data_IF_397404620262
#
_entry.id   IF_397404620262
#
_cell.length_a   1.000
_cell.length_b   1.000
_cell.length_c   1.000
_cell.angle_alpha   90.00
_cell.angle_beta   90.00
_cell.angle_gamma   90.00
#
_symmetry.space_group_name_H-M   'P 1'
#
loop_
_entity.id
_entity.type
_entity.pdbx_description
1 polymer ?
#
# COMPACT_ATOMS: atom_id res chain seq x y z
N UNK A 1 -19.02 -8.57 30.04
CA UNK A 1 -18.82 -7.74 28.33
C UNK A 1 -17.28 -8.20 27.35
N UNK A 2 -17.45 -8.55 26.16
CA UNK A 2 -16.42 -9.18 25.32
C UNK A 2 -15.77 -7.28 24.66
N UNK A 3 -14.31 -7.31 25.04
CA UNK A 3 -13.44 -6.15 24.90
C UNK A 3 -13.75 -5.63 23.12
N UNK A 4 -13.54 -7.22 23.00
CA UNK A 4 -12.79 -7.06 20.97
C UNK A 4 -13.82 -7.03 19.99
N UNK A 5 -14.51 -6.68 19.15
CA UNK A 5 -15.79 -6.88 18.20
C UNK A 5 -15.77 -8.54 17.71
N UNK A 6 -16.40 -9.11 17.55
CA UNK A 6 -16.38 -10.34 16.66
C UNK A 6 -15.23 -10.66 15.30
N UNK A 7 -15.08 -9.16 14.43
CA UNK A 7 -14.25 -9.51 13.34
C UNK A 7 -13.09 -9.17 14.04
N UNK A 8 -12.40 -8.51 15.24
CA UNK A 8 -11.05 -8.73 15.74
C UNK A 8 -10.70 -10.06 15.87
N UNK A 9 -11.78 -10.73 16.74
CA UNK A 9 -11.04 -11.80 17.33
C UNK A 9 -11.64 -12.63 16.15
N UNK A 10 -12.13 -13.06 15.37
CA UNK A 10 -11.93 -14.05 14.35
C UNK A 10 -10.88 -13.58 13.46
N UNK A 11 -10.52 -12.30 13.36
CA UNK A 11 -8.80 -12.07 12.85
C UNK A 11 -7.49 -12.64 13.56
N UNK A 12 -7.58 -12.26 14.97
CA UNK A 12 -6.53 -12.73 15.99
C UNK A 12 -6.74 -14.94 15.92
N UNK A 13 -7.62 -15.40 16.11
CA UNK A 13 -7.92 -16.66 15.86
C UNK A 13 -7.43 -17.31 14.39
N UNK A 14 -7.89 -16.62 13.60
CA UNK A 14 -6.78 -16.85 12.14
C UNK A 14 -5.63 -16.90 12.05
N UNK A 15 -5.25 -15.79 13.37
CA UNK A 15 -3.56 -15.69 13.08
C UNK A 15 -2.99 -16.24 13.65
N UNK A 16 -3.63 -17.38 14.84
CA UNK A 16 -2.98 -18.25 15.95
C UNK A 16 -2.82 -19.26 15.03
N UNK A 17 -3.92 -20.07 14.01
CA UNK A 17 -4.31 -21.30 13.68
C UNK A 17 -3.20 -20.83 12.14
N UNK A 18 -2.99 -19.97 11.84
CA UNK A 18 -1.82 -19.75 10.38
C UNK A 18 -0.88 -21.10 10.78
N UNK A 19 -0.89 -21.85 9.49
CA UNK A 19 0.14 -22.73 9.47
C UNK A 19 1.42 -22.77 7.92
N UNK A 20 1.08 -22.08 7.45
CA UNK A 20 1.70 -22.05 6.40
C UNK A 20 2.61 -20.35 6.51
N UNK A 21 3.84 -20.43 5.69
CA UNK A 21 4.74 -18.93 5.83
C UNK A 21 4.02 -17.78 5.54
N UNK A 22 3.22 -17.58 4.16
CA UNK A 22 2.31 -16.59 3.38
C UNK A 22 1.37 -16.73 3.60
N UNK A 23 0.31 -17.30 4.60
CA UNK A 23 -1.04 -17.64 5.46
C UNK A 23 -0.13 -16.79 6.93
N UNK A 24 0.50 -16.84 7.23
CA UNK A 24 0.75 -16.14 8.19
C UNK A 24 0.87 -14.81 7.88
N UNK A 25 1.72 -14.04 6.98
CA UNK A 25 1.74 -13.19 6.22
C UNK A 25 -0.01 -12.35 6.09
N UNK A 26 -0.43 -13.32 5.73
CA UNK A 26 -1.49 -12.63 5.17
C UNK A 26 -2.45 -12.22 6.53
N UNK A 27 -2.55 -13.29 7.30
CA UNK A 27 -3.24 -13.15 8.87
C UNK A 27 -2.85 -12.46 9.69
N UNK A 28 -1.45 -12.11 9.68
CA UNK A 28 -0.65 -10.97 10.61
C UNK A 28 -1.48 -9.84 9.82
N UNK A 29 -1.58 -9.42 8.59
CA UNK A 29 -1.73 -7.81 7.81
C UNK A 29 -3.23 -8.35 8.30
N UNK A 30 -3.91 -9.09 7.62
CA UNK A 30 -5.80 -8.95 8.36
C UNK A 30 -6.10 -8.59 9.81
N UNK A 31 -5.31 -9.37 11.11
CA UNK A 31 -5.40 -9.03 12.14
C UNK A 31 -5.12 -7.58 12.24
N UNK A 32 -4.22 -7.12 12.04
CA UNK A 32 -3.74 -5.76 11.98
C UNK A 32 -4.59 -4.37 11.46
N UNK A 33 -5.37 -4.85 10.86
CA UNK A 33 -6.71 -4.25 9.97
C UNK A 33 -7.71 -4.17 10.43
N UNK A 34 -7.85 -5.44 11.18
CA UNK A 34 -8.93 -5.31 12.01
C UNK A 34 -9.14 -4.89 13.08
N UNK A 35 -7.92 -4.83 14.11
CA UNK A 35 -7.67 -3.98 15.14
C UNK A 35 -7.48 -2.55 14.81
N UNK A 36 -6.75 -1.70 14.01
CA UNK A 36 -6.94 -0.81 13.61
C UNK A 36 -8.48 -0.13 13.56
N UNK A 37 -9.25 -0.81 13.02
CA UNK A 37 -10.69 -0.48 13.19
C UNK A 37 -11.53 -0.87 14.66
N UNK A 38 -10.73 -1.64 15.78
CA UNK A 38 -11.95 -1.80 16.69
C UNK A 38 -12.23 -0.92 17.46
N UNK A 39 -13.62 -0.68 17.59
CA UNK A 39 -14.51 0.43 17.95
C UNK A 39 -14.02 0.13 19.36
N UNK A 40 -13.91 -0.63 20.22
CA UNK A 40 -13.25 -0.46 21.45
C UNK A 40 -11.79 0.70 21.51
N UNK A 41 -11.25 0.42 20.95
CA UNK A 41 -9.72 1.17 20.97
C UNK A 41 -10.43 2.86 20.91
N UNK A 42 -11.14 2.79 19.75
CA UNK A 42 -11.70 4.43 20.04
C UNK A 42 -12.12 4.45 21.18
N UNK A 43 -12.98 3.96 21.69
CA UNK A 43 -13.87 4.09 22.97
C UNK A 43 -12.99 4.24 24.44
N UNK A 44 -11.82 3.83 24.61
CA UNK A 44 -10.90 3.52 25.45
C UNK A 44 -9.79 5.03 25.01
N UNK A 45 -9.18 5.44 24.06
CA UNK A 45 -8.85 6.70 23.87
C UNK A 45 -9.67 7.60 24.43
N UNK A 46 -11.19 7.81 24.05
CA UNK A 46 -11.97 9.14 24.49
C UNK A 46 -12.24 8.97 25.99
N UNK A 47 -12.43 7.45 26.82
CA UNK A 47 -12.17 7.34 28.29
C UNK A 47 -11.22 7.54 28.67
N UNK A 48 -10.31 7.91 28.16
CA UNK A 48 -8.68 8.49 28.44
C UNK A 48 -8.63 9.78 28.68
N UNK A 49 -8.87 10.29 27.71
CA UNK A 49 -8.80 11.96 27.65
C UNK A 49 -9.77 11.96 28.31
N UNK A 50 -10.84 11.68 28.47
CA UNK A 50 -11.89 12.13 29.23
C UNK A 50 -11.71 11.92 30.76
N UNK A 51 -10.32 11.11 31.48
CA UNK A 51 -9.71 11.08 32.57
C UNK A 51 -8.87 11.81 32.67
N UNK A 52 -8.63 12.76 32.34
CA UNK A 52 -7.76 13.77 31.68
C UNK A 52 -6.26 13.12 31.14
N UNK A 53 -6.13 12.27 30.45
CA UNK A 53 -5.09 11.68 30.08
C UNK A 53 -4.55 12.94 28.97
N UNK A 54 -3.11 12.72 28.31
CA UNK A 54 -2.59 13.98 27.65
C UNK A 54 -2.74 13.36 26.12
N UNK A 55 -2.99 13.60 25.10
CA UNK A 55 -2.40 12.99 23.93
C UNK A 55 -0.39 12.06 23.52
N UNK A 56 0.05 13.16 24.42
CA UNK A 56 1.36 12.32 24.58
C UNK A 56 1.08 10.99 25.47
N UNK A 57 0.42 11.13 26.41
CA UNK A 57 0.29 9.39 27.29
C UNK A 57 -0.30 8.62 26.28
N UNK A 58 -1.37 8.68 25.21
CA UNK A 58 -2.27 8.77 24.54
C UNK A 58 -1.38 7.86 23.54
N UNK A 59 -0.47 8.54 22.99
CA UNK A 59 0.12 8.40 22.12
C UNK A 59 1.75 7.55 22.13
N UNK A 60 2.13 7.55 23.70
CA UNK A 60 2.97 6.60 24.20
C UNK A 60 2.45 5.38 24.65
N UNK A 61 1.41 4.95 24.83
CA UNK A 61 0.69 3.81 25.21
C UNK A 61 0.41 3.04 23.95
N UNK A 62 0.20 3.96 22.89
CA UNK A 62 -0.46 3.27 21.11
C UNK A 62 1.14 2.89 20.18
N UNK A 63 2.46 3.54 20.84
CA UNK A 63 3.73 2.99 20.27
C UNK A 63 3.99 4.01 19.11
N UNK A 64 2.74 5.34 19.00
CA UNK A 64 2.74 6.28 18.02
C UNK A 64 2.99 7.66 18.88
N UNK A 65 3.60 8.86 16.94
CA UNK A 65 3.99 9.54 17.54
C UNK A 65 2.45 10.48 17.58
N UNK A 66 2.59 11.64 18.83
CA UNK A 66 1.62 12.75 18.94
C UNK A 66 0.56 12.91 17.88
N UNK A 67 1.48 13.45 16.91
CA UNK A 67 0.61 13.64 15.45
C UNK A 67 -0.25 12.80 15.00
N UNK A 68 -0.04 11.49 14.60
CA UNK A 68 -0.66 10.36 13.99
C UNK A 68 -1.36 9.83 15.05
N UNK A 69 -1.24 10.25 16.61
CA UNK A 69 -2.21 9.85 17.18
C UNK A 69 -3.54 10.30 17.57
N UNK A 70 -3.31 11.82 17.05
CA UNK A 70 -4.20 12.74 16.85
C UNK A 70 -5.01 12.61 15.79
N UNK A 71 -4.30 12.55 14.29
CA UNK A 71 -4.97 12.25 12.99
C UNK A 71 -5.57 10.53 12.96
N UNK A 72 -5.51 9.83 14.25
CA UNK A 72 -6.03 8.52 13.75
C UNK A 72 -7.46 9.43 15.13
N UNK A 73 -7.34 9.28 15.68
CA UNK A 73 -8.51 9.46 16.76
C UNK A 73 -8.98 11.21 16.96
N UNK A 74 -8.74 11.69 16.83
CA UNK A 74 -9.23 13.31 17.45
C UNK A 74 -10.36 13.88 16.73
N UNK A 75 -11.23 13.99 16.80
CA UNK A 75 -12.41 14.51 16.12
C UNK A 75 -13.86 13.84 16.86
N UNK A 76 -14.90 13.73 16.11
CA UNK A 76 -16.12 13.10 16.09
C UNK A 76 -15.62 11.90 15.43
N UNK A 77 -16.78 10.91 15.67
CA UNK A 77 -16.62 9.80 14.45
C UNK A 77 -16.71 9.87 13.14
N UNK A 78 -17.99 10.77 12.26
CA UNK A 78 -17.88 11.30 11.22
C UNK A 78 -16.64 11.90 11.08
N UNK A 79 -16.36 12.64 11.43
CA UNK A 79 -14.77 13.24 11.15
C UNK A 79 -13.56 12.32 11.03
N UNK A 80 -13.37 11.21 11.69
CA UNK A 80 -12.33 10.63 11.85
C UNK A 80 -12.45 9.41 10.75
N UNK A 81 -13.78 8.89 10.60
CA UNK A 81 -14.56 8.28 8.90
C UNK A 81 -14.17 8.36 7.78
N UNK A 82 -14.52 10.00 7.84
CA UNK A 82 -14.43 10.89 6.45
C UNK A 82 -12.68 10.73 6.25
N UNK A 83 -11.93 11.45 6.91
CA UNK A 83 -10.65 11.08 7.18
C UNK A 83 -10.02 9.54 7.00
N UNK A 84 -10.28 8.74 7.30
CA UNK A 84 -9.91 7.13 7.15
C UNK A 84 -10.39 6.99 5.39
N UNK A 85 -11.51 7.19 5.16
CA UNK A 85 -11.88 7.03 3.63
C UNK A 85 -11.34 7.72 2.69
N UNK A 86 -11.07 9.13 3.20
CA UNK A 86 -9.66 9.91 2.55
C UNK A 86 -8.29 9.40 2.31
N UNK A 87 -8.20 8.71 3.17
CA UNK A 87 -6.58 7.51 3.42
C UNK A 87 -6.63 6.78 2.41
N UNK A 88 -8.09 5.59 2.24
CA UNK A 88 -8.49 4.85 1.87
C UNK A 88 -8.07 4.95 0.26
N UNK A 89 -8.74 5.93 -0.25
CA UNK A 89 -9.05 6.57 -1.41
C UNK A 89 -7.80 7.13 -2.10
N UNK A 90 -6.78 7.41 -1.11
CA UNK A 90 -5.06 7.80 -2.14
C UNK A 90 -4.79 6.17 -2.54
N UNK A 91 -4.80 5.68 -1.00
CA UNK A 91 -3.91 3.77 -0.76
C UNK A 91 -4.43 3.31 -2.31
N UNK A 92 -5.61 3.24 -2.90
CA UNK A 92 -6.74 2.58 -3.52
C UNK A 92 -6.20 3.00 -5.06
N UNK A 93 -5.44 4.33 -5.11
CA UNK A 93 -4.94 4.52 -6.42
C UNK A 93 -4.91 3.25 -7.17
N UNK A 94 -5.32 2.62 -8.37
CA UNK A 94 -4.34 1.84 -9.37
C UNK A 94 -3.14 2.32 -9.80
N UNK A 95 -2.37 1.51 -9.68
CA UNK A 95 -1.01 2.12 -10.64
C UNK A 95 -0.95 2.80 -11.53
N UNK A 96 -0.50 4.08 -11.04
CA UNK A 96 -0.22 5.34 -12.18
C UNK A 96 0.18 4.93 -13.84
N UNK A 97 0.37 3.85 -14.14
CA UNK A 97 0.60 3.25 -15.18
C UNK A 97 -0.77 2.86 -15.88
N UNK A 98 -1.06 3.58 -16.81
CA UNK A 98 -1.94 3.44 -17.52
C UNK A 98 -1.68 2.39 -18.37
N UNK A 99 -3.05 0.84 -18.16
CA UNK A 99 -3.03 0.12 -19.07
C UNK A 99 -3.16 -0.03 -20.58
N UNK A 100 -3.24 0.65 -21.27
CA UNK A 100 -3.04 0.78 -22.94
C UNK A 100 -2.16 1.28 -23.63
N UNK A 101 -0.90 1.51 -22.78
CA UNK A 101 0.35 2.05 -23.22
C UNK A 101 0.67 1.13 -24.11
N UNK A 102 1.62 1.73 -25.60
CA UNK A 102 1.96 0.69 -26.53
C UNK A 102 3.29 0.47 -25.71
N UNK A 103 4.18 -0.65 -26.39
CA UNK A 103 5.09 -1.36 -25.54
C UNK A 103 5.19 -1.69 -24.13
N UNK A 104 6.50 -2.33 -23.68
CA UNK A 104 6.22 -2.48 -22.35
C UNK A 104 7.10 -1.59 -21.40
N UNK A 105 6.78 -1.61 -20.38
CA UNK A 105 7.90 -0.74 -19.07
C UNK A 105 8.86 -1.61 -19.26
N UNK A 106 10.18 -0.33 -18.33
CA UNK A 106 11.38 -0.64 -18.04
C UNK A 106 11.08 -1.91 -17.17
N UNK A 107 10.37 -1.64 -16.09
CA UNK A 107 10.06 -2.54 -15.04
C UNK A 107 9.93 -3.90 -16.06
N UNK A 108 9.06 -4.32 -16.48
CA UNK A 108 8.28 -5.22 -17.15
C UNK A 108 8.96 -6.27 -18.21
N UNK A 109 10.26 -5.18 -19.15
CA UNK A 109 10.91 -5.79 -19.81
C UNK A 109 12.15 -6.35 -18.90
N UNK A 110 12.26 -5.89 -17.88
CA UNK A 110 13.76 -5.83 -16.88
C UNK A 110 13.21 -7.63 -16.32
N UNK A 111 11.73 -7.80 -16.10
CA UNK A 111 10.98 -8.98 -15.43
C UNK A 111 11.50 -9.93 -16.86
N UNK A 112 10.61 -9.78 -17.42
CA UNK A 112 10.85 -10.70 -19.06
C UNK A 112 11.92 -10.69 -19.26
N UNK A 113 13.00 -10.07 -19.20
CA UNK A 113 14.29 -10.30 -19.54
C UNK A 113 15.48 -10.90 -18.98
N UNK A 114 14.57 -10.99 -17.21
CA UNK A 114 15.54 -11.68 -16.62
C UNK A 114 16.78 -10.81 -15.88
N UNK A 115 16.72 -8.92 -16.07
CA UNK A 115 17.53 -8.07 -16.05
C UNK A 115 17.32 -7.39 -15.26
N UNK A 116 17.74 -6.62 -14.20
CA UNK A 116 17.79 -5.39 -13.80
C UNK A 116 17.08 -4.27 -14.54
N UNK A 117 16.41 -3.21 -13.65
CA UNK A 117 15.79 -1.48 -14.55
C UNK A 117 16.99 -1.30 -15.00
N UNK A 118 18.25 -1.33 -14.45
CA UNK A 118 19.58 -0.32 -15.23
C UNK A 118 20.19 -1.06 -16.04
N UNK A 119 20.47 -2.28 -16.42
CA UNK A 119 20.43 -3.20 -17.25
C UNK A 119 19.54 -2.79 -18.78
N UNK A 120 18.57 -2.87 -18.06
CA UNK A 120 17.47 -2.55 -19.78
C UNK A 120 17.59 -0.80 -19.73
N UNK A 121 18.36 0.29 -19.24
CA UNK A 121 18.42 1.48 -19.68
C UNK A 121 19.95 1.54 -20.38
N UNK A 122 20.39 0.87 -19.84
CA UNK A 122 22.04 0.41 -20.50
C UNK A 122 21.76 0.23 -22.22
N UNK A 123 20.67 -1.10 -22.23
CA UNK A 123 20.73 -1.66 -23.37
C UNK A 123 20.02 -0.92 -24.34
N UNK A 124 18.97 0.09 -23.97
CA UNK A 124 18.53 1.35 -24.61
C UNK A 124 19.40 2.35 -24.98
N UNK A 125 20.31 2.73 -23.83
CA UNK A 125 21.45 3.48 -24.37
C UNK A 125 22.40 3.07 -25.38
N UNK A 126 22.32 1.60 -25.28
CA UNK A 126 23.42 1.37 -26.98
C UNK A 126 22.87 0.31 -27.62
N UNK A 127 21.36 1.46 -27.99
CA UNK A 127 21.27 1.04 -29.24
C UNK A 127 20.28 -0.33 -29.43
N UNK A 128 20.26 -1.46 -28.56
CA UNK A 128 20.19 -2.77 -28.00
C UNK A 128 18.69 -3.24 -28.06
N UNK A 129 17.95 -2.17 -27.40
CA UNK A 129 16.64 -2.01 -27.07
C UNK A 129 15.95 -0.72 -27.43
N UNK A 130 14.62 -0.49 -28.48
CA UNK A 130 14.08 0.21 -28.95
C UNK A 130 13.23 0.58 -27.90
N UNK A 131 13.27 1.81 -27.41
CA UNK A 131 12.19 2.33 -26.13
C UNK A 131 11.92 3.78 -26.81
N UNK A 132 10.72 4.21 -26.64
CA UNK A 132 10.20 5.48 -26.88
C UNK A 132 9.47 6.04 -25.88
N UNK A 133 9.78 7.27 -25.70
CA UNK A 133 8.42 8.18 -24.03
C UNK A 133 7.14 8.93 -25.34
N UNK A 134 6.10 7.77 -24.01
CA UNK A 134 4.79 8.50 -24.29
C UNK A 134 4.23 9.51 -23.41
N UNK A 135 3.64 10.27 -23.73
CA UNK A 135 3.44 11.49 -23.40
C UNK A 135 2.03 11.23 -23.57
N UNK A 136 1.04 11.28 -22.05
CA UNK A 136 -0.48 11.25 -21.80
C UNK A 136 -0.90 13.02 -22.28
N UNK A 137 -2.55 12.69 -22.19
CA UNK A 137 -2.97 14.12 -22.34
C UNK A 137 -2.58 14.89 -21.06
N UNK A 138 -2.73 14.29 -19.77
CA UNK A 138 -2.59 15.08 -18.46
C UNK A 138 -1.04 15.39 -18.16
N UNK A 139 0.35 15.08 -19.30
CA UNK A 139 1.09 15.64 -19.44
C UNK A 139 2.13 14.33 -18.80
N UNK A 140 1.65 13.44 -17.92
CA UNK A 140 2.55 12.37 -17.86
C UNK A 140 3.39 11.24 -18.67
N UNK A 141 4.83 11.60 -18.68
CA UNK A 141 5.97 10.99 -19.89
C UNK A 141 5.95 9.68 -19.27
N UNK A 142 5.67 8.60 -19.78
CA UNK A 142 5.92 6.89 -19.73
C UNK A 142 7.27 6.45 -20.30
N UNK A 143 8.34 6.09 -20.04
CA UNK A 143 9.13 5.35 -20.95
C UNK A 143 8.77 3.74 -21.60
N UNK A 144 8.21 3.35 -22.87
CA UNK A 144 8.09 2.71 -23.09
C UNK A 144 8.94 1.71 -23.99
N UNK A 145 9.46 0.28 -23.74
CA UNK A 145 10.11 -0.44 -24.40
C UNK A 145 9.91 -1.26 -25.43
N UNK A 146 10.42 -1.93 -26.13
CA UNK A 146 10.02 -2.60 -27.30
C UNK A 146 10.79 -3.61 -28.06
N UNK A 147 11.16 -4.71 -27.09
CA UNK A 147 11.60 -5.88 -27.79
C UNK A 147 11.71 -6.03 -29.27
N UNK A 148 12.84 -6.35 -29.46
CA UNK A 148 13.69 -6.26 -30.69
C UNK A 148 12.95 -7.83 -31.18
N UNK A 149 11.87 -7.85 -32.35
CA UNK A 149 11.51 -9.04 -33.07
C UNK A 149 12.35 -10.27 -33.05
N UNK A 150 12.36 -11.23 -32.51
CA UNK A 150 13.41 -12.10 -32.39
C UNK A 150 13.92 -13.26 -34.34
N UNK A 151 12.96 -12.79 -34.61
CA UNK A 151 12.97 -12.69 -36.23
C UNK A 151 13.67 -12.08 -37.27
N UNK A 152 14.02 -10.72 -36.84
CA UNK A 152 15.34 -9.97 -37.70
C UNK A 152 16.57 -9.89 -37.92
N UNK A 153 17.32 -11.03 -37.27
CA UNK A 153 18.56 -11.15 -37.82
C UNK A 153 18.70 -12.62 -38.05
N UNK A 154 17.98 -13.30 -39.13
CA UNK A 154 18.94 -14.19 -40.22
C UNK A 154 18.95 -13.82 -41.48
N UNK A 155 19.68 -13.32 -42.35
CA UNK A 155 19.43 -13.06 -43.65
C UNK A 155 21.01 -12.03 -43.87
#
# INVERSE_FOLDING_TARGET
MTYLSGASRRAIAALAEAIDPLERVAAVRHASAALEREPALLAAVRESLAADATWETVADAAGLGVAAAKWRWQGTDDQIADRQAAGRKRSSRPSSVPADLPGQSVADTARALGLTAQAVYLRISRGTLRATTVTLEDGRSYKRVFPADPGANAG
#
